data_IF_551286775004
#
_entry.id   IF_551286775004
#
_cell.length_a   1.000
_cell.length_b   1.000
_cell.length_c   1.000
_cell.angle_alpha   90.00
_cell.angle_beta   90.00
_cell.angle_gamma   90.00
#
_symmetry.space_group_name_H-M   'P 1'
#
loop_
_entity.id
_entity.type
_entity.pdbx_description
1 polymer ?
#
# COMPACT_ATOMS: atom_id res chain seq x y z
N UNK A 1 1.52 50.30 -57.28
CA UNK A 1 2.33 48.95 -57.12
C UNK A 1 2.83 49.20 -54.87
N UNK A 2 2.98 50.14 -54.46
CA UNK A 2 3.21 49.96 -53.12
C UNK A 2 2.24 49.26 -52.17
N UNK A 3 1.05 49.25 -52.63
CA UNK A 3 -0.23 48.73 -51.66
C UNK A 3 -0.02 46.87 -51.97
N UNK A 4 0.53 46.43 -53.11
CA UNK A 4 0.62 45.10 -53.29
C UNK A 4 1.84 44.62 -52.28
N UNK A 5 2.58 45.38 -52.54
CA UNK A 5 3.84 44.62 -51.43
C UNK A 5 3.44 44.61 -50.22
N UNK A 6 2.67 45.35 -50.00
CA UNK A 6 2.56 44.98 -48.38
C UNK A 6 1.03 43.80 -47.74
N UNK A 7 0.31 43.25 -48.85
CA UNK A 7 -0.50 42.36 -48.96
C UNK A 7 0.34 41.20 -48.53
N UNK A 8 1.66 41.08 -48.97
CA UNK A 8 2.21 39.72 -49.74
C UNK A 8 3.25 39.47 -48.76
N UNK A 9 4.16 40.77 -47.88
CA UNK A 9 4.45 40.38 -46.40
C UNK A 9 3.45 40.19 -45.61
N UNK A 10 2.04 40.66 -45.71
CA UNK A 10 1.28 40.06 -44.53
C UNK A 10 1.13 38.67 -44.74
N UNK A 11 0.56 38.26 -45.86
CA UNK A 11 -0.21 37.09 -46.12
C UNK A 11 1.32 36.17 -45.62
N UNK A 12 2.90 36.46 -45.93
CA UNK A 12 3.82 35.29 -45.58
C UNK A 12 4.11 35.90 -44.34
N UNK A 13 3.74 36.64 -43.19
CA UNK A 13 4.23 36.64 -42.08
C UNK A 13 2.88 36.18 -41.47
N UNK A 14 1.98 35.72 -42.28
CA UNK A 14 0.27 34.56 -41.60
C UNK A 14 1.34 33.15 -41.90
N UNK A 15 1.43 33.09 -43.03
CA UNK A 15 1.30 31.79 -43.53
C UNK A 15 2.88 31.00 -42.71
N UNK A 16 3.68 31.95 -41.97
CA UNK A 16 5.04 31.67 -41.06
C UNK A 16 4.82 31.18 -39.43
N UNK A 17 3.45 32.11 -39.22
CA UNK A 17 3.26 31.74 -37.87
C UNK A 17 1.96 30.52 -37.92
N UNK A 18 1.37 30.18 -38.94
CA UNK A 18 1.13 29.48 -39.11
C UNK A 18 1.55 27.75 -38.87
N UNK A 19 2.99 28.20 -39.94
CA UNK A 19 3.78 26.96 -40.21
C UNK A 19 4.64 26.49 -38.82
N UNK A 20 4.23 27.77 -38.08
CA UNK A 20 5.23 27.47 -36.72
C UNK A 20 4.32 26.85 -35.76
N UNK A 21 3.00 26.64 -35.45
CA UNK A 21 2.12 25.91 -34.87
C UNK A 21 2.05 24.59 -35.12
N UNK A 22 1.84 24.18 -36.53
CA UNK A 22 2.24 23.15 -37.12
C UNK A 22 3.33 22.12 -36.94
N UNK A 23 4.56 22.85 -36.56
CA UNK A 23 5.98 21.90 -36.54
C UNK A 23 6.30 21.92 -34.78
N UNK A 24 5.47 22.42 -34.10
CA UNK A 24 5.31 21.89 -33.28
C UNK A 24 5.70 20.27 -32.13
N UNK A 25 6.68 19.88 -32.14
CA UNK A 25 6.38 18.88 -31.68
C UNK A 25 5.16 18.14 -31.25
N UNK A 26 3.92 17.71 -31.18
CA UNK A 26 3.28 17.31 -29.88
C UNK A 26 4.11 16.25 -28.54
N UNK A 27 4.66 17.00 -27.83
CA UNK A 27 5.67 16.34 -27.08
C UNK A 27 4.55 15.54 -26.25
N UNK A 28 4.12 14.12 -26.64
CA UNK A 28 3.79 12.97 -26.20
C UNK A 28 4.27 12.65 -24.92
N UNK A 29 4.02 13.40 -23.56
CA UNK A 29 4.89 13.30 -22.33
C UNK A 29 4.03 11.79 -22.46
N UNK A 30 5.01 10.96 -22.58
CA UNK A 30 4.98 9.63 -22.29
C UNK A 30 4.75 9.48 -20.43
N UNK A 31 3.29 9.10 -20.20
CA UNK A 31 3.45 8.99 -18.89
C UNK A 31 3.97 7.97 -18.08
N UNK A 32 4.76 8.21 -17.77
CA UNK A 32 6.01 7.71 -16.74
C UNK A 32 5.03 6.36 -15.68
N UNK A 33 5.55 5.62 -16.16
CA UNK A 33 4.74 4.32 -14.78
C UNK A 33 4.98 4.88 -13.37
N UNK A 34 3.96 5.24 -13.11
CA UNK A 34 3.79 5.82 -11.62
C UNK A 34 4.70 4.47 -10.68
N UNK A 35 5.33 5.23 -9.57
CA UNK A 35 5.84 4.33 -8.18
C UNK A 35 4.61 3.85 -7.65
N UNK A 36 4.69 1.90 -7.54
CA UNK A 36 3.37 1.51 -6.95
C UNK A 36 4.26 0.75 -5.50
N UNK A 37 3.30 0.51 -4.58
CA UNK A 37 3.52 -0.06 -3.13
C UNK A 37 2.82 -1.38 -3.39
N UNK A 38 3.24 -2.10 -3.12
CA UNK A 38 2.37 -3.76 -3.02
C UNK A 38 2.69 -4.19 -1.57
N UNK A 39 1.88 -4.75 -0.91
CA UNK A 39 2.23 -5.74 0.30
C UNK A 39 2.10 -7.18 0.32
N UNK A 40 3.35 -7.75 0.30
CA UNK A 40 3.11 -9.38 -0.10
C UNK A 40 2.65 -10.28 0.80
N UNK A 41 2.59 -9.94 1.89
CA UNK A 41 1.84 -10.77 2.88
C UNK A 41 1.29 -10.33 3.47
N UNK A 42 0.42 -9.71 3.22
CA UNK A 42 -1.16 -9.04 3.40
C UNK A 42 -1.81 -7.89 2.63
N UNK A 43 -3.14 -8.51 2.17
CA UNK A 43 -4.15 -7.48 1.49
C UNK A 43 -4.51 -6.44 1.56
N UNK A 44 -5.95 -6.35 2.11
CA UNK A 44 -6.73 -5.09 2.82
C UNK A 44 -6.72 -4.94 4.35
N UNK A 45 -6.77 -6.31 4.93
CA UNK A 45 -6.86 -5.96 6.21
C UNK A 45 -5.97 -7.14 7.26
N UNK A 46 -5.88 -7.10 8.15
CA UNK A 46 -4.94 -7.71 9.41
C UNK A 46 -6.07 -8.11 10.53
N UNK A 47 -6.10 -8.99 10.78
CA UNK A 47 -6.46 -9.15 11.94
C UNK A 47 -5.38 -9.79 12.64
N UNK A 48 -4.72 -9.49 14.18
CA UNK A 48 -3.30 -9.63 15.14
C UNK A 48 -3.71 -10.13 16.43
N UNK A 49 -3.73 -10.74 16.76
CA UNK A 49 -3.72 -11.06 18.77
C UNK A 49 -3.04 -10.24 19.23
N UNK A 50 -3.10 -9.69 20.16
CA UNK A 50 -2.45 -8.71 21.73
C UNK A 50 -1.03 -9.54 21.74
N UNK A 51 -1.10 -10.29 22.10
CA UNK A 51 0.40 -10.91 22.21
C UNK A 51 1.18 -11.27 20.64
N UNK A 52 0.84 -11.12 19.81
CA UNK A 52 1.20 -11.69 18.45
C UNK A 52 2.03 -10.60 18.11
N UNK A 53 3.73 -10.50 17.00
CA UNK A 53 4.08 -9.45 16.29
C UNK A 53 4.03 -9.97 14.95
N UNK A 54 3.54 -9.44 13.61
CA UNK A 54 3.80 -9.93 12.17
C UNK A 54 4.71 -9.21 11.73
N UNK A 55 5.33 -9.34 10.83
CA UNK A 55 6.49 -8.65 10.05
C UNK A 55 5.76 -8.15 8.34
N UNK A 56 5.50 -7.12 8.10
CA UNK A 56 4.77 -6.53 7.14
C UNK A 56 5.67 -6.80 5.58
N UNK A 57 5.86 -7.58 4.48
CA UNK A 57 6.81 -7.65 3.40
C UNK A 57 6.18 -6.17 2.33
N UNK A 58 7.07 -5.50 1.85
CA UNK A 58 6.83 -4.54 0.69
C UNK A 58 7.80 -4.72 -0.75
N UNK A 59 7.08 -4.77 -1.57
CA UNK A 59 7.45 -5.04 -3.02
C UNK A 59 7.36 -3.63 -3.46
N UNK A 60 8.34 -3.29 -4.56
CA UNK A 60 8.39 -2.05 -4.97
C UNK A 60 8.04 -2.20 -6.79
N UNK A 61 7.09 -1.07 -7.53
CA UNK A 61 7.14 -1.66 -9.21
C UNK A 61 8.03 -0.82 -9.67
N UNK A 62 9.01 -0.29 -9.19
CA UNK A 62 10.47 0.08 -9.31
C UNK A 62 11.20 0.09 -8.81
N UNK A 63 13.08 -0.13 -8.97
CA UNK A 63 13.72 -0.29 -8.34
C UNK A 63 13.87 1.16 -6.91
N UNK A 64 14.22 0.83 -6.07
CA UNK A 64 14.05 2.55 -5.10
C UNK A 64 15.21 3.41 -4.91
N UNK A 65 14.92 4.15 -5.68
CA UNK A 65 16.79 5.59 -5.61
C UNK A 65 17.14 5.63 -4.18
N UNK A 66 18.24 5.39 -3.89
CA UNK A 66 18.98 6.10 -2.49
C UNK A 66 18.50 7.03 -1.84
N UNK A 67 18.23 8.29 -2.81
CA UNK A 67 17.51 9.23 -2.92
C UNK A 67 16.07 9.73 -2.27
N UNK A 68 15.38 8.40 -2.18
CA UNK A 68 14.25 8.23 -1.30
C UNK A 68 14.03 8.08 0.14
N UNK A 69 13.04 8.73 0.84
CA UNK A 69 12.61 8.87 2.64
C UNK A 69 11.70 7.76 2.53
N UNK A 70 12.17 6.84 2.74
CA UNK A 70 10.74 5.43 3.55
C UNK A 70 10.15 5.39 4.72
N UNK A 71 9.23 5.44 4.98
CA UNK A 71 9.17 5.54 6.43
C UNK A 71 7.29 4.57 6.70
N UNK A 72 7.51 4.06 7.59
CA UNK A 72 6.08 2.92 8.54
C UNK A 72 5.57 4.15 9.26
N UNK A 73 4.54 4.67 9.50
CA UNK A 73 3.57 5.31 9.97
C UNK A 73 2.30 4.33 10.92
N UNK A 74 2.08 4.73 11.84
CA UNK A 74 0.77 4.00 12.81
C UNK A 74 -0.15 5.29 12.77
N UNK A 75 -2.03 4.87 12.56
CA UNK A 75 -2.62 6.13 12.86
C UNK A 75 -2.66 5.89 14.66
N UNK A 76 -2.32 4.90 14.83
CA UNK A 76 -3.01 5.28 16.25
C UNK A 76 -1.77 4.08 17.08
N UNK A 77 -0.52 4.60 17.19
CA UNK A 77 0.54 3.74 18.06
C UNK A 77 0.29 3.26 19.57
N UNK A 78 -0.72 3.66 19.92
CA UNK A 78 -1.23 2.81 21.15
C UNK A 78 -2.29 1.96 21.18
N UNK A 79 -2.32 1.57 19.75
CA UNK A 79 -2.98 -0.08 19.21
C UNK A 79 -1.97 -0.62 19.08
N UNK A 80 -1.37 -0.38 17.72
CA UNK A 80 -0.19 -0.83 16.92
C UNK A 80 0.70 -0.04 17.00
N UNK A 81 2.15 -0.14 17.30
CA UNK A 81 3.58 0.22 17.10
C UNK A 81 4.37 -0.16 15.82
N UNK A 82 4.57 -0.06 15.24
CA UNK A 82 5.20 -0.21 13.97
C UNK A 82 6.81 0.22 13.80
N UNK A 83 7.80 -0.62 13.60
CA UNK A 83 9.11 -0.68 13.56
C UNK A 83 9.71 -0.42 12.20
N UNK A 84 10.76 0.59 11.93
CA UNK A 84 11.33 0.97 10.58
C UNK A 84 11.27 -0.47 9.85
N UNK A 85 11.81 -1.96 10.37
CA UNK A 85 11.37 -2.76 9.76
C UNK A 85 9.96 -3.53 8.78
N UNK A 86 9.21 -2.51 9.28
CA UNK A 86 7.73 -3.33 9.13
C UNK A 86 7.11 -3.80 10.03
N UNK A 87 7.56 -4.38 10.96
CA UNK A 87 7.28 -5.75 12.42
C UNK A 87 6.21 -4.33 12.93
N UNK A 88 5.11 -4.85 13.14
CA UNK A 88 3.77 -4.90 13.83
C UNK A 88 3.71 -5.34 15.52
N UNK A 89 3.70 -4.12 16.11
CA UNK A 89 3.87 -5.11 17.59
C UNK A 89 2.63 -4.44 18.37
N UNK A 90 1.16 -5.41 18.52
CA UNK A 90 -0.03 -4.67 19.37
C UNK A 90 0.41 -4.17 20.56
N UNK A 91 0.00 -3.25 21.00
CA UNK A 91 -0.76 -2.73 22.59
C UNK A 91 -1.69 -2.72 23.76
N UNK A 92 -2.85 -3.03 22.48
CA UNK A 92 -4.23 -3.03 22.80
C UNK A 92 -4.57 -2.67 21.82
N UNK A 93 -5.88 -3.63 22.11
CA UNK A 93 -7.14 -4.15 21.52
C UNK A 93 -7.96 -2.83 20.74
N UNK A 94 -7.79 -2.99 19.69
CA UNK A 94 -8.43 -1.76 18.66
C UNK A 94 -8.12 -1.93 17.53
N UNK A 95 -8.34 -0.55 16.41
CA UNK A 95 -8.30 -0.56 15.14
C UNK A 95 -7.27 1.00 14.86
N UNK A 96 -6.29 0.31 14.17
CA UNK A 96 -5.16 1.59 13.74
C UNK A 96 -4.96 0.88 11.96
N UNK A 97 -4.42 2.16 11.18
CA UNK A 97 -4.22 1.96 9.79
C UNK A 97 -2.68 1.91 9.60
N UNK A 98 -1.93 1.33 9.18
CA UNK A 98 -0.56 1.21 9.09
C UNK A 98 -0.60 1.46 7.75
N UNK A 99 0.57 2.69 7.47
CA UNK A 99 0.66 3.55 6.07
C UNK A 99 2.47 3.19 5.99
N UNK A 100 2.64 2.81 4.80
CA UNK A 100 4.08 2.66 3.92
C UNK A 100 3.88 3.81 3.05
N UNK A 101 5.26 4.76 3.73
CA UNK A 101 5.13 5.98 2.85
C UNK A 101 6.58 6.21 2.11
N UNK A 102 6.69 6.82 0.61
CA UNK A 102 7.74 6.98 0.43
C UNK A 102 7.98 8.54 -0.47
N UNK A 103 9.30 9.09 0.46
CA UNK A 103 9.17 10.61 0.11
C UNK A 103 10.37 10.61 -1.29
N UNK A 104 10.46 12.00 -1.55
CA UNK A 104 11.46 12.01 -2.63
C UNK A 104 12.32 13.10 -1.09
N UNK A 105 13.85 13.56 -1.30
CA UNK A 105 14.62 14.47 0.16
C UNK A 105 13.78 15.71 0.22
N UNK A 106 13.62 16.16 -1.14
CA UNK A 106 12.61 17.02 -0.81
C UNK A 106 10.95 16.90 -0.14
N UNK A 107 10.94 15.65 0.19
CA UNK A 107 9.53 15.40 1.28
C UNK A 107 8.52 15.52 0.70
N UNK A 108 8.38 15.69 -0.90
CA UNK A 108 7.19 15.21 -1.83
C UNK A 108 7.33 13.59 -1.57
N UNK A 109 5.26 13.06 -1.59
CA UNK A 109 5.18 12.06 -1.61
C UNK A 109 5.18 11.06 -2.30
N UNK A 110 5.92 10.48 -3.19
CA UNK A 110 6.21 9.68 -4.39
C UNK A 110 5.03 8.43 -4.22
N UNK A 111 4.59 7.57 -3.50
CA UNK A 111 3.78 6.87 -3.44
C UNK A 111 3.62 6.39 -1.81
N UNK A 112 1.89 6.33 -1.88
CA UNK A 112 1.76 5.69 -0.54
C UNK A 112 0.78 4.37 -0.33
N UNK A 113 0.81 3.62 0.82
CA UNK A 113 0.01 2.29 0.39
C UNK A 113 -0.20 2.38 2.08
N UNK A 114 -1.96 1.49 2.58
CA UNK A 114 -2.32 1.48 3.90
C UNK A 114 -3.00 0.16 3.60
N UNK A 115 -2.91 -0.58 5.81
CA UNK A 115 -3.44 -1.34 5.34
C UNK A 115 -4.35 -1.35 6.86
N UNK A 116 -5.37 -1.61 6.84
CA UNK A 116 -6.12 -1.77 8.34
C UNK A 116 -5.73 -2.88 9.29
N UNK A 117 -5.38 -2.73 10.48
CA UNK A 117 -4.85 -3.92 11.59
C UNK A 117 -6.17 -3.81 12.39
N UNK A 118 -6.43 -4.79 12.74
CA UNK A 118 -7.64 -4.89 14.21
C UNK A 118 -7.16 -5.53 15.13
N UNK A 119 -6.49 -5.53 16.35
CA UNK A 119 -6.14 -5.87 17.43
C UNK A 119 -7.25 -6.63 17.70
N UNK A 120 -7.20 -8.01 18.20
CA UNK A 120 -8.20 -8.82 18.83
C UNK A 120 -7.73 -9.18 20.30
N UNK A 121 -8.37 -9.32 21.58
CA UNK A 121 -8.04 -9.90 22.28
C UNK A 121 -7.15 -11.83 22.42
N UNK A 122 -6.05 -11.88 22.88
CA UNK A 122 -5.77 -13.21 23.23
C UNK A 122 -7.27 -14.33 23.43
N UNK A 123 -7.21 -14.90 22.11
CA UNK A 123 -7.93 -16.23 22.66
C UNK A 123 -7.14 -17.57 23.32
N UNK A 124 -7.37 -17.62 24.98
CA UNK A 124 -6.75 -18.60 25.59
C UNK A 124 -7.81 -19.63 24.70
N UNK A 125 -7.01 -20.37 24.21
CA UNK A 125 -8.25 -21.44 23.97
C UNK A 125 -7.97 -22.81 25.09
N UNK A 126 -8.91 -22.59 25.99
CA UNK A 126 -9.12 -23.59 27.16
C UNK A 126 -9.05 -24.89 26.56
N UNK A 127 -7.67 -25.58 27.08
CA UNK A 127 -7.94 -26.95 26.53
C UNK A 127 -8.91 -27.41 27.05
N UNK A 128 -10.27 -27.96 25.98
CA UNK A 128 -11.22 -29.00 26.79
C UNK A 128 -10.53 -29.85 27.02
N UNK A 129 -9.98 -30.43 28.32
CA UNK A 129 -9.82 -31.73 28.49
C UNK A 129 -11.29 -32.36 28.21
N UNK A 130 -11.12 -33.63 27.01
CA UNK A 130 -12.03 -34.60 26.69
C UNK A 130 -11.65 -35.18 28.33
N UNK A 131 -12.52 -35.48 29.27
CA UNK A 131 -12.49 -36.13 30.36
C UNK A 131 -12.80 -37.55 29.59
N UNK A 132 -12.18 -38.24 28.73
CA UNK A 132 -12.66 -39.97 28.51
C UNK A 132 -13.51 -40.84 29.69
N UNK A 133 -15.24 -39.98 30.17
CA UNK A 133 -15.60 -40.51 30.81
C UNK A 133 -15.33 -42.02 30.58
N UNK A 134 -14.87 -43.01 31.23
CA UNK A 134 -14.91 -44.99 31.00
C UNK A 134 -16.29 -44.71 31.47
N UNK A 135 -16.97 -45.25 30.15
CA UNK A 135 -18.15 -45.87 29.91
C UNK A 135 -17.92 -47.25 30.79
N UNK A 136 -18.85 -47.21 32.35
CA UNK A 136 -18.85 -48.75 32.75
C UNK A 136 -18.82 -49.52 31.37
N UNK A 137 -18.34 -50.85 31.06
CA UNK A 137 -18.78 -51.72 30.57
C UNK A 137 -19.59 -52.70 31.35
N UNK A 138 -21.04 -52.65 30.51
CA UNK A 138 -22.13 -52.97 30.85
C UNK A 138 -22.01 -54.49 30.27
N UNK A 139 -21.75 -55.42 31.19
CA UNK A 139 -21.86 -56.91 30.76
C UNK A 139 -22.95 -56.86 30.33
N UNK A 140 -23.40 -57.55 28.74
CA UNK A 140 -24.69 -58.28 28.93
C UNK A 140 -24.77 -59.68 28.96
N UNK A 141 -24.85 -60.15 29.51
CA UNK A 141 -25.08 -61.56 29.60
C UNK A 141 -26.04 -62.37 29.38
N UNK A 142 -25.88 -62.69 28.24
CA UNK A 142 -26.76 -64.07 27.09
C UNK A 142 -27.52 -64.98 28.45
N UNK A 143 -28.66 -65.18 28.13
CA UNK A 143 -28.93 -66.67 29.03
C UNK A 143 -28.86 -67.48 27.76
N UNK A 144 -28.60 -68.71 28.18
CA UNK A 144 -28.27 -70.09 27.61
C UNK A 144 -29.53 -70.37 27.10
#
# INVERSE_FOLDING_TARGET
>A
MKVQRKYLQLACLNLFLVMSVILCPHQTYAKGKKFKIYFTNAEKSIKLPLKSSQTLSVRYSKKKKASYNIKWESSNPRVVKVSKKGILTPKKTGKSVIRHVVRTKSGKVIAKKSIKVKVTPEIAIKAISCEEDAASETLIKYPS
#
